data_IF_726829189935
#
_entry.id   IF_726829189935
#
_cell.length_a   1.000
_cell.length_b   1.000
_cell.length_c   1.000
_cell.angle_alpha   90.00
_cell.angle_beta   90.00
_cell.angle_gamma   90.00
#
_symmetry.space_group_name_H-M   'P 1'
#
loop_
_entity.id
_entity.type
_entity.pdbx_description
1 polymer ?
#
# COMPACT_ATOMS: atom_id res chain seq x y z
N UNK A 1 7.65 -7.84 15.46
CA UNK A 1 9.03 -7.55 16.07
C UNK A 1 10.25 -6.32 15.63
N UNK A 2 10.54 -6.16 14.67
CA UNK A 2 11.10 -4.86 13.98
C UNK A 2 10.56 -3.47 14.05
N UNK A 3 9.34 -3.15 14.00
CA UNK A 3 8.47 -2.31 13.69
C UNK A 3 8.78 -1.86 14.96
N UNK A 4 8.22 -2.72 16.55
CA UNK A 4 8.02 -2.28 17.61
C UNK A 4 9.03 -1.32 18.42
N UNK A 5 10.53 -2.33 17.79
CA UNK A 5 11.41 -1.87 18.37
C UNK A 5 11.75 -0.56 17.82
N UNK A 6 11.72 -0.31 16.66
CA UNK A 6 11.63 1.00 15.95
C UNK A 6 10.99 2.02 16.34
N UNK A 7 9.88 2.38 17.00
CA UNK A 7 8.22 2.57 17.24
C UNK A 7 8.46 2.94 18.63
N UNK A 8 8.71 1.95 19.56
CA UNK A 8 8.47 1.88 20.83
C UNK A 8 6.94 1.47 20.96
N UNK A 9 6.45 0.20 20.42
CA UNK A 9 5.29 -0.50 20.58
C UNK A 9 4.33 -0.44 19.39
N UNK A 10 4.97 0.00 18.47
CA UNK A 10 3.85 -0.57 16.98
C UNK A 10 3.65 0.63 16.51
N UNK A 11 3.12 1.20 15.47
CA UNK A 11 2.01 1.95 14.29
C UNK A 11 0.76 2.22 14.98
N UNK A 12 -0.06 3.10 14.91
CA UNK A 12 -1.19 3.82 14.66
C UNK A 12 -1.84 3.53 13.93
N UNK A 13 -1.36 3.42 12.20
CA UNK A 13 -2.39 3.44 11.39
C UNK A 13 -1.02 2.17 10.58
N UNK A 14 -1.71 1.29 9.41
CA UNK A 14 -1.08 0.19 9.03
C UNK A 14 -1.74 0.51 7.79
N UNK A 15 -0.78 0.66 6.39
CA UNK A 15 -1.57 0.58 5.03
C UNK A 15 -1.21 -0.88 4.74
N UNK A 16 -1.59 -1.48 4.37
CA UNK A 16 -1.48 -3.20 3.83
C UNK A 16 -2.10 -3.03 2.35
N UNK A 17 -1.16 -3.98 1.34
CA UNK A 17 -1.14 -4.13 0.01
C UNK A 17 -1.15 -5.16 -0.33
N UNK A 18 -0.71 -6.09 0.57
CA UNK A 18 -0.03 -7.69 0.44
C UNK A 18 -1.54 -8.33 0.64
N UNK A 19 -2.38 -8.37 1.94
CA UNK A 19 -3.74 -9.11 2.63
C UNK A 19 -2.59 -10.66 3.05
N UNK A 20 -3.59 -11.58 2.05
CA UNK A 20 -2.50 -12.89 2.76
C UNK A 20 -1.85 -13.43 3.62
N UNK A 21 -0.87 -13.89 3.84
CA UNK A 21 -0.36 -15.14 4.55
C UNK A 21 0.24 -13.69 5.39
N UNK A 22 0.80 -12.56 4.85
CA UNK A 22 1.57 -11.55 5.47
C UNK A 22 0.52 -10.37 6.13
N UNK A 23 -1.03 -11.03 6.70
CA UNK A 23 -1.58 -9.43 7.14
C UNK A 23 -1.49 -10.02 8.80
N UNK A 24 -1.30 -11.21 8.96
CA UNK A 24 -0.84 -11.37 10.75
C UNK A 24 0.20 -10.47 11.40
N UNK A 25 1.44 -10.52 10.42
CA UNK A 25 2.54 -9.50 10.37
C UNK A 25 1.75 -7.85 10.62
N UNK A 26 1.12 -7.65 10.11
CA UNK A 26 0.48 -6.00 10.32
C UNK A 26 -0.80 -5.77 11.22
N UNK A 27 -1.20 -7.40 11.51
CA UNK A 27 -1.89 -7.40 13.12
C UNK A 27 -0.81 -6.95 14.11
N UNK A 28 -0.10 -7.67 14.03
CA UNK A 28 1.31 -7.79 15.01
C UNK A 28 2.30 -6.36 14.88
N UNK A 29 2.13 -5.98 14.36
CA UNK A 29 2.48 -4.33 14.20
C UNK A 29 2.07 -3.02 14.49
N UNK A 30 0.87 -3.48 14.46
CA UNK A 30 -0.15 -2.44 15.11
C UNK A 30 0.12 -1.98 17.14
N UNK A 31 0.24 -0.78 17.37
CA UNK A 31 0.20 -0.32 18.34
C UNK A 31 -1.63 -0.21 19.16
N UNK A 32 -1.82 -0.26 20.59
CA UNK A 32 -2.97 -0.34 20.75
C UNK A 32 -4.12 0.60 20.36
N UNK A 33 -5.03 0.60 19.48
CA UNK A 33 -6.34 1.07 18.77
C UNK A 33 -5.62 1.51 17.49
N UNK A 34 -4.76 0.82 16.88
CA UNK A 34 -4.46 1.51 15.44
C UNK A 34 -5.60 0.79 14.62
N UNK A 35 -5.30 1.15 13.51
CA UNK A 35 -6.38 1.18 12.42
C UNK A 35 -5.39 -0.11 11.20
N UNK A 36 -5.66 -0.50 10.67
CA UNK A 36 -5.34 -1.38 9.12
C UNK A 36 -6.31 -0.93 8.30
N UNK A 37 -5.93 -0.61 7.31
CA UNK A 37 -5.97 0.04 6.01
C UNK A 37 -5.53 -1.24 4.95
N UNK A 38 -6.57 -1.36 5.03
CA UNK A 38 -6.12 -3.04 3.58
C UNK A 38 -6.69 -2.90 2.38
N UNK A 39 -5.96 -2.39 0.99
CA UNK A 39 -6.15 -1.87 -0.19
C UNK A 39 -5.66 -3.35 -1.36
N UNK A 40 -5.11 -3.99 -0.68
CA UNK A 40 -4.33 -5.12 -1.95
C UNK A 40 -3.61 -6.02 -1.26
N UNK A 41 -3.88 -6.93 -2.62
CA UNK A 41 -3.96 -8.94 -1.78
C UNK A 41 -2.83 -9.21 -2.67
N UNK A 42 -1.24 -8.63 -2.55
CA UNK A 42 -0.49 -9.04 -3.41
C UNK A 42 0.09 -10.89 -3.22
N UNK A 43 0.00 -11.24 -1.54
CA UNK A 43 0.03 -12.32 -1.32
C UNK A 43 -0.70 -12.85 -1.01
N UNK A 44 -1.77 -12.99 -1.57
CA UNK A 44 -3.11 -14.04 -1.24
C UNK A 44 -4.55 -12.57 -0.72
N UNK A 45 -5.77 -13.83 -1.32
CA UNK A 45 -7.02 -12.98 -0.77
C UNK A 45 -7.52 -13.59 0.46
N UNK A 46 -6.83 -14.72 1.13
CA UNK A 46 -7.41 -14.96 2.31
C UNK A 46 -6.11 -15.01 3.20
N UNK A 47 -6.76 -14.32 4.35
CA UNK A 47 -5.81 -14.25 5.89
C UNK A 47 -6.19 -15.22 7.06
N UNK A 48 -5.39 -16.07 8.15
CA UNK A 48 -5.57 -15.81 8.68
C UNK A 48 -5.54 -15.21 9.92
N UNK A 49 -6.55 -14.71 11.15
CA UNK A 49 -6.31 -13.62 11.87
C UNK A 49 -6.60 -13.96 13.43
N UNK A 50 -5.41 -13.48 14.36
CA UNK A 50 -5.63 -13.44 15.80
C UNK A 50 -6.87 -12.71 16.25
N UNK A 51 -8.18 -13.16 16.34
CA UNK A 51 -9.17 -12.69 16.88
C UNK A 51 -8.91 -11.84 18.16
N UNK A 52 -8.12 -12.51 19.30
CA UNK A 52 -8.06 -12.05 20.71
C UNK A 52 -7.31 -11.52 20.50
N UNK A 53 -6.10 -11.16 19.63
CA UNK A 53 -5.11 -9.74 19.61
C UNK A 53 -5.44 -8.94 19.06
N UNK A 54 -6.75 -8.75 17.93
CA UNK A 54 -7.44 -7.59 18.03
C UNK A 54 -8.69 -7.04 18.96
N UNK A 55 -9.08 -7.54 19.43
CA UNK A 55 -10.01 -7.37 20.90
C UNK A 55 -9.19 -6.81 21.58
N UNK A 56 -7.50 -7.57 22.40
CA UNK A 56 -6.72 -6.63 23.56
C UNK A 56 -6.19 -5.35 23.01
N UNK A 57 -6.04 -5.38 21.95
CA UNK A 57 -5.71 -4.00 21.60
C UNK A 57 -6.63 -3.12 20.63
N UNK A 58 -7.88 -3.55 20.79
CA UNK A 58 -8.69 -2.75 20.05
C UNK A 58 -8.71 -2.01 18.78
N UNK A 59 -8.13 -3.54 17.68
CA UNK A 59 -7.81 -2.70 16.30
C UNK A 59 -8.73 -3.08 15.29
N UNK A 60 -9.03 -2.27 14.28
CA UNK A 60 -9.65 -1.75 13.31
C UNK A 60 -8.89 -2.52 12.28
N UNK A 61 -10.01 -3.09 11.47
CA UNK A 61 -9.65 -3.50 9.82
C UNK A 61 -10.65 -2.56 8.93
N UNK A 62 -10.09 -1.58 7.94
CA UNK A 62 -10.81 -1.14 7.00
C UNK A 62 -10.69 -1.62 5.54
N UNK A 63 -11.32 -2.53 5.07
CA UNK A 63 -11.21 -2.41 3.53
C UNK A 63 -11.37 -1.10 2.46
N UNK A 64 -10.40 -0.56 1.73
CA UNK A 64 -11.14 0.39 0.46
C UNK A 64 -10.75 0.11 -0.57
N UNK A 65 -11.47 0.80 -1.52
CA UNK A 65 -11.25 0.63 -3.29
C UNK A 65 -11.21 1.64 -3.22
N UNK A 66 -10.84 1.67 -5.12
CA UNK A 66 -11.12 3.56 -5.63
C UNK A 66 -12.27 4.37 -5.60
N UNK A 67 -12.16 5.49 -5.18
CA UNK A 67 -13.14 6.12 -4.68
C UNK A 67 -13.50 7.22 -5.40
N UNK A 68 -14.34 7.86 -5.17
CA UNK A 68 -15.12 8.72 -5.79
C UNK A 68 -14.74 9.49 -7.02
N UNK A 69 -15.07 10.26 -8.41
CA UNK A 69 -14.54 10.93 -8.78
C UNK A 69 -14.16 12.27 -8.13
N UNK A 70 -14.98 12.74 -6.88
CA UNK A 70 -14.63 13.79 -6.18
C UNK A 70 -13.18 13.99 -5.34
N UNK A 71 -13.16 12.29 -4.44
CA UNK A 71 -12.27 12.24 -3.88
C UNK A 71 -10.99 11.98 -4.44
N UNK A 72 -11.04 11.81 -6.09
CA UNK A 72 -9.52 11.62 -6.48
C UNK A 72 -9.32 13.05 -7.14
N UNK A 73 -10.31 14.13 -7.33
CA UNK A 73 -10.01 15.91 -7.37
C UNK A 73 -9.19 16.36 -5.89
N UNK A 74 -10.00 15.75 -5.10
CA UNK A 74 -9.21 16.44 -3.86
C UNK A 74 -7.85 16.11 -3.44
N UNK A 75 -7.45 14.24 -3.47
CA UNK A 75 -6.53 14.15 -3.66
C UNK A 75 -5.58 14.62 -4.37
N UNK A 76 -5.83 14.53 -6.43
CA UNK A 76 -4.88 15.96 -6.84
C UNK A 76 -4.27 16.73 -6.72
N UNK A 77 -5.28 17.89 -6.25
CA UNK A 77 -5.36 19.07 -5.07
C UNK A 77 -4.36 18.79 -3.79
N UNK A 78 -4.64 17.82 -3.61
CA UNK A 78 -3.66 17.60 -2.30
C UNK A 78 -2.05 17.07 -2.50
N UNK A 79 -2.15 16.64 -3.32
CA UNK A 79 -0.62 16.58 -4.40
C UNK A 79 0.19 17.49 -5.10
N UNK A 80 -0.68 18.20 -5.37
CA UNK A 80 -0.51 19.71 -6.09
C UNK A 80 -0.42 20.97 -4.67
N UNK A 81 -0.84 21.02 -3.85
CA UNK A 81 -0.61 21.84 -2.59
C UNK A 81 0.98 21.17 -1.72
N UNK A 82 1.21 20.26 -1.26
CA UNK A 82 2.24 19.91 -0.98
C UNK A 82 3.47 19.47 -1.51
N UNK A 83 3.17 19.75 -2.85
CA UNK A 83 4.61 19.40 -3.85
C UNK A 83 4.69 17.70 -4.38
N UNK A 84 3.91 17.02 -3.60
CA UNK A 84 3.91 15.14 -4.17
C UNK A 84 4.16 15.25 -5.32
N UNK A 85 5.58 14.67 -5.65
CA UNK A 85 5.45 14.18 -7.16
C UNK A 85 5.29 12.44 -6.75
N UNK A 86 4.90 11.53 -8.36
CA UNK A 86 5.41 10.38 -8.48
C UNK A 86 6.98 10.28 -8.51
N UNK A 87 7.14 9.18 -7.66
CA UNK A 87 8.64 8.83 -8.01
C UNK A 87 8.63 7.48 -8.89
N UNK A 88 8.77 7.69 -9.56
CA UNK A 88 8.63 7.63 -11.55
C UNK A 88 10.76 7.04 -11.67
N UNK A 89 10.37 5.31 -11.31
CA UNK A 89 11.50 4.76 -11.51
C UNK A 89 12.20 4.70 -13.28
N UNK A 90 11.52 4.35 -14.14
CA UNK A 90 11.89 3.70 -15.30
C UNK A 90 10.65 4.59 -16.49
N UNK A 91 11.03 5.45 -17.36
CA UNK A 91 9.86 5.59 -18.28
C UNK A 91 10.39 5.01 -19.89
N UNK A 92 9.32 4.23 -20.42
CA UNK A 92 9.40 3.23 -21.96
C UNK A 92 8.57 4.34 -22.68
N UNK A 93 9.13 4.16 -24.16
CA UNK A 93 8.11 4.31 -25.21
C UNK A 93 6.88 3.38 -25.51
N UNK A 94 6.09 3.82 -26.27
CA UNK A 94 4.83 3.13 -26.51
C UNK A 94 5.25 1.81 -26.97
N UNK A 95 6.35 1.74 -27.96
CA UNK A 95 6.92 0.67 -28.91
C UNK A 95 7.44 -0.32 -27.55
N UNK A 96 8.34 0.06 -26.80
CA UNK A 96 8.86 -0.96 -26.01
C UNK A 96 8.00 -1.29 -24.72
N UNK A 97 6.38 -0.96 -24.54
CA UNK A 97 5.15 -1.71 -23.89
C UNK A 97 5.82 -2.83 -23.18
N UNK A 98 6.22 -4.21 -24.16
CA UNK A 98 6.36 -5.69 -23.60
C UNK A 98 7.31 -5.39 -22.76
N UNK A 99 8.54 -4.29 -22.87
CA UNK A 99 9.55 -4.40 -21.69
C UNK A 99 9.41 -4.04 -20.56
N UNK A 100 8.61 -2.79 -21.02
CA UNK A 100 7.80 -1.97 -19.34
C UNK A 100 7.23 -3.25 -18.74
N UNK A 101 6.03 -4.30 -19.61
CA UNK A 101 5.22 -5.05 -18.43
C UNK A 101 6.62 -6.17 -17.87
N UNK A 102 7.56 -6.91 -18.51
CA UNK A 102 8.44 -7.34 -18.37
C UNK A 102 9.10 -6.66 -16.96
N UNK A 103 9.59 -5.80 -17.06
CA UNK A 103 10.24 -5.28 -16.15
C UNK A 103 9.43 -4.87 -14.80
N UNK A 104 7.92 -4.48 -14.70
CA UNK A 104 7.03 -4.49 -13.52
C UNK A 104 7.41 -5.81 -13.19
N UNK A 105 6.92 -6.45 -13.89
CA UNK A 105 6.60 -8.42 -13.21
C UNK A 105 8.50 -8.71 -12.86
N UNK A 106 8.97 -8.42 -13.12
CA UNK A 106 10.37 -8.67 -12.32
C UNK A 106 10.32 -8.22 -10.78
N UNK A 107 9.72 -7.12 -10.34
CA UNK A 107 9.19 -6.41 -9.30
C UNK A 107 11.12 -5.84 -8.50
N UNK A 108 12.41 -5.49 -9.52
CA UNK A 108 13.54 -4.82 -8.97
C UNK A 108 13.31 -3.55 -9.31
N UNK A 109 11.65 -2.53 -9.59
CA UNK A 109 11.67 -0.97 -9.79
C UNK A 109 11.08 -0.82 -7.78
N UNK A 110 11.47 0.32 -7.76
CA UNK A 110 10.45 1.02 -6.27
C UNK A 110 10.42 2.32 -7.21
N UNK A 111 9.00 2.55 -7.08
CA UNK A 111 8.22 3.39 -7.55
C UNK A 111 7.51 3.06 -9.12
N UNK A 112 7.14 4.46 -9.90
CA UNK A 112 5.97 3.39 -10.78
C UNK A 112 6.70 3.65 -12.05
N UNK A 113 6.61 2.51 -12.31
CA UNK A 113 7.43 2.28 -14.07
C UNK A 113 6.17 3.25 -15.03
N UNK A 114 6.21 3.89 -16.08
CA UNK A 114 5.89 4.67 -17.19
C UNK A 114 5.74 4.05 -18.46
N UNK A 115 5.23 4.17 -19.23
CA UNK A 115 5.19 3.89 -20.71
C UNK A 115 4.15 5.49 -21.49
N UNK A 116 5.32 5.86 -21.91
CA UNK A 116 5.10 7.61 -22.79
C UNK A 116 4.55 7.37 -23.83
N UNK A 117 3.26 7.86 -24.44
CA UNK A 117 2.68 7.77 -25.95
C UNK A 117 3.67 9.30 -26.30
N UNK A 118 3.88 8.70 -27.29
CA UNK A 118 4.28 10.51 -28.19
C UNK A 118 2.90 10.87 -28.44
N UNK A 119 3.26 12.35 -27.91
CA UNK A 119 2.04 13.03 -28.38
C UNK A 119 1.62 13.89 -29.61
#
# INVERSE_FOLDING_TARGET
EQVKALTGGGVNVVLDVAGGKTFANSLQACASNARIVLIGVLDGVEATIDTVGIIMRRLSVQGIMMESMQEFRNFVRACETLDLRPCINRTFGFDESPMAYRYLESQKHIGKVVIELDR
#
